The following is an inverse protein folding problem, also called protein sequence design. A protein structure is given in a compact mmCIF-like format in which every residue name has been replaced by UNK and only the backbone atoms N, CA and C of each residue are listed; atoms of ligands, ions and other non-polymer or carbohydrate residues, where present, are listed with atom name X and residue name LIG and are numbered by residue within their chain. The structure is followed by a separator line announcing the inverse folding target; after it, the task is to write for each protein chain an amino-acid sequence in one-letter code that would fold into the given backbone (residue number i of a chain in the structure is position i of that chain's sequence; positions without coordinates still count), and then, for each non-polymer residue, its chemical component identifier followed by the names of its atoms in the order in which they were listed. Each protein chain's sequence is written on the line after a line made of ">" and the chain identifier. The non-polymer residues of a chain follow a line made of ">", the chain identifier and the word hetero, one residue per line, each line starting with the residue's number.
data_IF_153322706252
#
_entry.id   IF_153322706252
#
_cell.length_a   1.000
_cell.length_b   1.000
_cell.length_c   1.000
_cell.angle_alpha   90.00
_cell.angle_beta   90.00
_cell.angle_gamma   90.00
#
_symmetry.space_group_name_H-M   'P 1'
#
loop_
_entity.id
_entity.type
_entity.pdbx_description
1 polymer ?
#
# COMPACT_ATOMS: atom_id res chain seq x y z
N UNK A 1 23.35 -2.45 -25.09
CA UNK A 1 23.33 -1.96 -23.62
C UNK A 1 22.86 -3.83 -23.06
N UNK A 2 23.66 -4.56 -22.28
CA UNK A 2 23.48 -5.54 -21.72
C UNK A 2 22.98 -5.61 -20.11
N UNK A 3 21.77 -6.19 -20.07
CA UNK A 3 20.56 -6.10 -18.79
C UNK A 3 21.43 -7.09 -18.01
N UNK A 4 21.99 -6.35 -16.79
CA UNK A 4 22.60 -7.37 -15.77
C UNK A 4 22.17 -7.94 -14.35
N UNK A 5 22.45 -8.79 -13.54
CA UNK A 5 21.73 -8.74 -12.38
C UNK A 5 21.39 -7.88 -11.09
N UNK A 6 22.16 -6.88 -11.14
CA UNK A 6 22.30 -5.43 -10.68
C UNK A 6 21.60 -4.46 -11.32
N UNK A 7 20.74 -4.53 -12.64
CA UNK A 7 19.80 -4.07 -12.80
C UNK A 7 18.44 -4.11 -12.58
N UNK A 8 18.49 -5.63 -12.63
CA UNK A 8 17.10 -6.49 -12.22
C UNK A 8 16.82 -6.08 -10.52
N UNK A 9 18.13 -6.34 -10.03
CA UNK A 9 18.09 -5.95 -8.09
C UNK A 9 17.09 -4.43 -8.18
N UNK A 10 17.79 -3.41 -9.06
CA UNK A 10 17.67 -1.90 -9.04
C UNK A 10 15.92 -1.90 -8.97
N UNK A 11 15.42 -2.74 -10.37
CA UNK A 11 14.30 -2.44 -10.73
C UNK A 11 13.26 -3.15 -9.76
N UNK A 12 13.45 -4.01 -9.12
CA UNK A 12 12.54 -4.89 -7.82
C UNK A 12 12.86 -3.91 -6.55
N UNK A 13 14.06 -2.91 -6.31
CA UNK A 13 13.78 -2.07 -5.28
C UNK A 13 12.87 -1.16 -5.88
N UNK A 14 13.13 -0.18 -7.19
CA UNK A 14 12.27 0.90 -7.11
C UNK A 14 10.74 0.11 -6.97
N UNK A 15 10.52 -1.03 -7.53
CA UNK A 15 9.04 -2.07 -7.38
C UNK A 15 8.39 -1.28 -5.94
N UNK A 16 9.12 -2.23 -5.31
CA UNK A 16 8.94 -1.98 -3.96
C UNK A 16 8.78 -0.87 -3.09
N UNK A 17 9.56 -0.45 -3.19
CA UNK A 17 9.57 1.42 -3.12
C UNK A 17 8.25 2.01 -3.50
N UNK A 18 7.78 1.89 -4.79
CA UNK A 18 6.38 2.38 -5.41
C UNK A 18 5.26 1.77 -5.28
N UNK A 19 5.51 0.70 -4.36
CA UNK A 19 4.00 -0.30 -3.92
C UNK A 19 4.15 0.30 -2.64
N UNK A 20 4.79 0.60 -1.74
CA UNK A 20 4.96 1.39 -0.47
C UNK A 20 4.60 2.38 -0.44
N UNK A 21 4.96 3.71 -1.65
CA UNK A 21 4.34 5.11 -1.20
C UNK A 21 3.13 4.76 -1.91
N UNK A 22 2.97 4.18 -2.69
CA UNK A 22 1.56 4.49 -3.17
C UNK A 22 0.20 4.03 -2.25
N UNK A 23 0.86 2.83 -1.27
CA UNK A 23 0.15 2.75 -0.01
C UNK A 23 -0.14 4.05 0.74
N UNK A 24 1.44 4.46 1.53
CA UNK A 24 1.00 6.12 2.01
C UNK A 24 0.23 6.96 1.17
N UNK A 25 0.57 6.89 0.47
CA UNK A 25 -0.02 8.68 -0.99
C UNK A 25 -1.58 8.28 -0.88
N UNK A 26 -1.71 6.59 -0.70
CA UNK A 26 -3.77 6.88 -1.01
C UNK A 26 -3.91 6.60 0.68
N UNK A 27 -3.68 6.23 1.51
CA UNK A 27 -3.95 6.86 2.93
C UNK A 27 -3.78 7.93 3.16
N UNK A 28 -3.16 8.79 2.80
CA UNK A 28 -3.08 10.32 2.72
C UNK A 28 -4.12 10.94 1.95
N UNK A 29 -4.53 10.58 0.96
CA UNK A 29 -5.91 10.90 -0.17
C UNK A 29 -7.12 10.83 1.06
N UNK A 30 -7.08 9.43 1.53
CA UNK A 30 -7.97 9.36 2.61
C UNK A 30 -8.08 10.12 3.74
N UNK A 31 -7.30 10.24 4.15
CA UNK A 31 -6.94 11.54 5.12
C UNK A 31 -7.73 12.97 4.96
N UNK A 32 -7.45 13.06 3.60
CA UNK A 32 -8.40 14.79 2.79
C UNK A 32 -9.53 14.36 2.78
N UNK A 33 -9.73 13.45 1.54
CA UNK A 33 -11.27 13.06 1.29
C UNK A 33 -12.22 12.26 1.66
N UNK A 34 -11.76 11.38 2.78
CA UNK A 34 -12.30 10.53 2.95
C UNK A 34 -13.14 9.95 2.68
N UNK A 35 -14.43 10.28 1.98
CA UNK A 35 -15.92 9.46 1.68
C UNK A 35 -15.64 9.14 0.37
N UNK A 36 -15.00 10.15 -0.46
CA UNK A 36 -15.02 9.94 -1.76
C UNK A 36 -13.40 9.04 -2.23
N UNK A 37 -12.53 9.15 -1.37
CA UNK A 37 -12.02 7.88 -1.76
C UNK A 37 -12.39 6.46 -1.32
N UNK A 38 -12.84 6.58 -0.28
CA UNK A 38 -13.53 5.07 0.29
C UNK A 38 -14.24 4.64 -0.54
N UNK A 39 -15.23 5.51 -0.95
CA UNK A 39 -16.26 5.30 -2.32
C UNK A 39 -15.72 4.82 -3.63
N UNK A 40 -14.05 5.64 -3.74
CA UNK A 40 -13.59 5.03 -4.80
C UNK A 40 -12.43 3.48 -4.70
N UNK A 41 -12.53 3.56 -3.47
CA UNK A 41 -11.76 1.92 -3.68
C UNK A 41 -12.99 0.86 -3.35
N UNK A 42 -14.07 1.27 -3.18
CA UNK A 42 -15.05 -0.01 -3.33
C UNK A 42 -15.75 0.02 -4.42
N UNK A 43 -15.54 0.87 -5.29
CA UNK A 43 -15.49 0.96 -7.00
C UNK A 43 -14.36 -0.08 -7.76
N UNK A 44 -13.12 0.29 -7.29
CA UNK A 44 -12.27 -0.31 -7.90
C UNK A 44 -11.99 -1.56 -7.32
N UNK A 45 -12.53 -2.33 -6.87
CA UNK A 45 -12.80 -3.64 -6.29
C UNK A 45 -13.74 -4.35 -7.12
N UNK A 46 -13.81 -5.63 -7.36
CA UNK A 46 -14.64 -6.56 -7.65
C UNK A 46 -15.59 -7.51 -6.95
N UNK A 47 -16.36 -7.30 -6.31
CA UNK A 47 -17.11 -7.93 -5.26
C UNK A 47 -18.50 -8.06 -4.74
N UNK A 48 -18.88 -9.65 -5.05
CA UNK A 48 -17.81 -10.63 -5.21
C UNK A 48 -16.87 -11.21 -6.58
N UNK A 49 -15.71 -11.12 -6.65
CA UNK A 49 -14.87 -11.86 -7.62
C UNK A 49 -15.00 -13.21 -8.48
N UNK A 50 -15.79 -13.52 -9.22
CA UNK A 50 -16.17 -14.43 -9.95
C UNK A 50 -15.40 -15.00 -10.75
N UNK A 51 -14.29 -14.43 -11.54
CA UNK A 51 -13.40 -14.89 -11.99
C UNK A 51 -11.90 -14.83 -11.67
N UNK A 52 -11.11 -15.77 -12.11
CA UNK A 52 -9.72 -15.56 -11.89
C UNK A 52 -8.82 -14.08 -11.88
N UNK A 53 -9.15 -13.32 -13.06
CA UNK A 53 -8.89 -12.01 -13.60
C UNK A 53 -9.03 -11.44 -12.50
N UNK A 54 -10.29 -10.74 -12.08
CA UNK A 54 -10.62 -10.17 -10.87
C UNK A 54 -10.37 -10.63 -9.62
N UNK A 55 -9.91 -11.56 -9.45
CA UNK A 55 -9.40 -11.93 -8.11
C UNK A 55 -7.71 -11.49 -8.10
N UNK A 56 -6.98 -11.63 -8.96
CA UNK A 56 -6.18 -11.40 -9.54
C UNK A 56 -6.17 -9.27 -9.48
N UNK A 57 -6.70 -9.16 -10.42
CA UNK A 57 -6.97 -7.36 -9.83
C UNK A 57 -7.22 -6.91 -8.70
N UNK A 58 -8.09 -7.50 -7.64
CA UNK A 58 -8.76 -7.29 -6.46
C UNK A 58 -7.35 -7.63 -5.04
N UNK A 59 -6.46 -8.74 -5.67
CA UNK A 59 -5.30 -8.70 -5.28
C UNK A 59 -4.39 -7.44 -5.10
N UNK A 60 -3.81 -7.10 -6.52
CA UNK A 60 -3.16 -5.98 -6.88
C UNK A 60 -3.40 -4.41 -5.99
N UNK A 61 -5.08 -4.29 -6.58
CA UNK A 61 -6.10 -3.17 -5.57
C UNK A 61 -6.05 -3.23 -4.09
N UNK A 62 -6.11 -4.23 -3.18
CA UNK A 62 -6.12 -4.59 -2.22
C UNK A 62 -4.18 -4.40 -1.57
N UNK A 63 -3.26 -5.10 -2.22
CA UNK A 63 -1.71 -4.93 -2.34
C UNK A 63 -1.44 -3.03 -2.38
N UNK A 64 -1.90 -2.26 -3.05
CA UNK A 64 -1.34 -1.03 -3.03
C UNK A 64 -2.58 0.19 -2.98
N UNK A 65 -3.65 0.01 -2.52
CA UNK A 65 -4.46 0.80 -2.00
C UNK A 65 -5.47 0.27 -0.69
N UNK A 66 -5.38 -1.25 -0.13
CA UNK A 66 -6.33 -1.74 0.61
C UNK A 66 -6.00 -1.46 2.04
N UNK A 67 -4.57 -1.14 2.82
CA UNK A 67 -4.40 -0.67 3.49
C UNK A 67 -5.06 0.94 4.58
N UNK A 68 -4.83 1.45 3.56
CA UNK A 68 -5.60 2.82 4.21
C UNK A 68 -6.82 2.53 4.28
N UNK A 69 -7.32 1.89 3.43
CA UNK A 69 -9.32 1.48 3.57
C UNK A 69 -9.56 0.93 4.41
N UNK A 70 -8.60 -0.02 4.82
CA UNK A 70 -8.83 -1.19 6.30
C UNK A 70 -8.83 -0.59 7.21
N UNK A 71 -7.95 0.27 7.62
CA UNK A 71 -7.38 0.95 8.80
C UNK A 71 -8.64 1.81 8.74
N UNK A 72 -9.00 2.82 8.25
CA UNK A 72 -10.42 3.50 8.09
C UNK A 72 -11.42 3.31 8.68
N UNK A 73 -11.86 2.25 7.85
CA UNK A 73 -13.13 1.56 7.55
C UNK A 73 -13.51 0.82 9.26
N UNK A 74 -12.10 -0.01 9.85
CA UNK A 74 -11.95 -0.14 11.30
C UNK A 74 -12.55 0.46 12.50
N UNK A 75 -12.44 1.97 11.88
CA UNK A 75 -12.20 3.18 13.25
C UNK A 75 -13.52 3.81 12.94
N UNK A 76 -13.99 3.76 11.89
CA UNK A 76 -15.28 4.24 11.13
C UNK A 76 -16.11 4.22 12.61
N UNK A 77 -16.31 3.06 13.61
CA UNK A 77 -17.09 3.35 15.05
C UNK A 77 -17.14 4.57 16.04
N UNK A 78 -16.47 5.06 15.88
CA UNK A 78 -15.50 6.70 16.27
C UNK A 78 -16.54 7.67 16.02
N UNK A 79 -16.50 8.99 16.93
CA UNK A 79 -16.81 10.16 16.20
C UNK A 79 -16.07 10.97 15.19
N UNK A 80 -16.69 11.84 14.19
CA UNK A 80 -15.78 12.20 13.07
C UNK A 80 -14.13 12.63 13.81
N UNK A 81 -13.89 13.45 14.62
CA UNK A 81 -12.52 14.47 14.91
C UNK A 81 -11.70 13.25 15.65
N UNK A 82 -12.64 12.04 16.30
CA UNK A 82 -11.53 11.16 17.01
C UNK A 82 -10.53 9.63 16.20
N UNK A 83 -11.99 9.65 15.12
CA UNK A 83 -11.03 8.98 13.58
C UNK A 83 -10.48 9.75 12.95
N UNK A 84 -10.82 10.90 12.74
CA UNK A 84 -9.86 11.50 12.10
C UNK A 84 -8.29 11.59 12.43
N UNK A 85 -7.76 11.71 14.04
CA UNK A 85 -6.48 11.46 14.81
C UNK A 85 -5.74 10.17 14.75
N UNK A 86 -7.38 9.23 14.93
CA UNK A 86 -6.41 7.53 15.32
C UNK A 86 -6.27 7.55 13.62
N UNK A 87 -6.37 8.01 12.62
CA UNK A 87 -6.32 7.85 11.15
C UNK A 87 -5.23 8.47 11.14
N UNK A 88 -4.27 9.70 11.20
CA UNK A 88 -3.40 10.24 11.38
C UNK A 88 -2.32 9.40 12.09
N UNK A 89 -2.51 9.26 13.26
CA UNK A 89 -1.25 8.11 14.09
C UNK A 89 -1.13 6.87 13.08
N UNK A 90 -2.55 6.26 12.87
CA UNK A 90 -2.30 5.15 11.98
C UNK A 90 -0.92 4.91 10.39
N UNK A 91 -1.67 5.90 9.78
CA UNK A 91 -0.60 6.70 8.64
C UNK A 91 0.81 7.21 9.09
N UNK A 92 1.04 7.81 10.19
CA UNK A 92 2.40 7.99 10.79
C UNK A 92 2.99 6.51 10.95
N UNK A 93 2.60 5.91 11.97
CA UNK A 93 3.21 4.24 12.08
C UNK A 93 3.66 3.35 10.67
N UNK A 94 2.13 3.21 9.72
CA UNK A 94 2.37 2.75 8.54
C UNK A 94 3.53 3.71 7.49
N UNK A 95 3.45 4.68 7.84
CA UNK A 95 5.07 4.98 6.70
C UNK A 95 5.88 4.69 7.62
N UNK A 96 6.53 4.94 8.77
CA UNK A 96 7.48 4.21 9.65
C UNK A 96 7.55 2.90 8.97
N UNK A 97 6.51 1.91 9.31
CA UNK A 97 6.77 0.49 8.91
C UNK A 97 6.95 0.23 7.64
N UNK A 98 6.97 0.81 6.43
CA UNK A 98 6.97 1.38 5.38
C UNK A 98 8.63 1.38 4.94
N UNK A 99 9.11 2.36 5.74
CA UNK A 99 10.52 2.75 5.62
C UNK A 99 11.40 1.31 6.08
N UNK A 100 10.90 0.62 7.15
CA UNK A 100 11.53 -0.13 7.70
C UNK A 100 11.46 -1.64 6.98
N UNK A 101 10.45 -1.82 6.21
CA UNK A 101 10.06 -2.49 5.22
C UNK A 101 10.63 -2.75 3.93
N UNK A 102 11.07 -1.52 3.58
CA UNK A 102 12.14 -1.11 2.44
C UNK A 102 13.29 -1.67 2.47
N UNK A 103 13.66 -1.02 3.82
CA UNK A 103 15.30 -1.34 4.23
C UNK A 103 15.39 -3.21 4.19
N UNK A 104 14.59 -3.66 4.95
CA UNK A 104 14.22 -5.15 4.97
C UNK A 104 14.54 -5.81 3.75
N UNK A 105 13.60 -5.53 2.79
CA UNK A 105 13.27 -6.03 1.37
C UNK A 105 14.95 -5.95 0.52
N UNK A 106 15.21 -4.93 0.53
CA UNK A 106 16.36 -4.07 -0.11
C UNK A 106 17.72 -5.05 0.14
N UNK A 107 17.87 -4.97 1.60
CA UNK A 107 19.10 -5.55 2.07
C UNK A 107 18.91 -7.20 1.92
N UNK A 108 17.70 -7.49 2.15
CA UNK A 108 17.69 -9.32 1.72
C UNK A 108 17.99 -9.45 0.24
N UNK A 109 18.10 -8.86 -0.80
CA UNK A 109 17.55 -8.61 -2.03
C UNK A 109 19.36 -8.66 -2.11
N UNK A 110 20.35 -7.83 -1.56
CA UNK A 110 21.28 -7.55 -2.00
C UNK A 110 22.05 -8.85 -1.08
N UNK A 111 21.72 -9.07 -0.13
CA UNK A 111 22.29 -10.08 0.74
C UNK A 111 22.47 -11.47 -0.34
N UNK A 112 21.64 -11.57 -0.46
CA UNK A 112 20.97 -13.18 -1.70
C UNK A 112 22.33 -13.02 -2.88
N UNK A 113 21.73 -12.11 -3.64
CA UNK A 113 22.26 -11.94 -4.84
C UNK A 113 23.01 -10.93 -5.62
N UNK A 114 24.14 -10.18 -4.43
CA UNK A 114 25.14 -9.53 -4.49
C UNK A 114 26.48 -10.01 -3.37
N UNK A 115 25.85 -11.06 -2.59
CA UNK A 115 26.96 -11.54 -1.45
C UNK A 115 28.25 -12.66 -2.23
#
# INVERSE_FOLDING_TARGET
>A
MFWTIEDTIEVIKIGVGVILSAQFTYGCTIAILEKTMLGFYKTSIYDPPTTVFQKITNTFQKGLLGSGYYIYTKIEKYNWFVRKILFLIALAIQGILSIILYYIITGLLELIFLS
#
